data_IF_156749124300
#
_entry.id   IF_156749124300
#
_cell.length_a   1.000
_cell.length_b   1.000
_cell.length_c   1.000
_cell.angle_alpha   90.00
_cell.angle_beta   90.00
_cell.angle_gamma   90.00
#
_symmetry.space_group_name_H-M   'P 1'
#
loop_
_entity.id
_entity.type
_entity.pdbx_description
1 polymer ?
2 non-polymer ?
3 non-polymer ?
4 water ?
#
# COMPACT_ATOMS: atom_id res chain seq x y z
N UNK A 20 -3.49 30.42 -6.93
CA UNK A 20 -2.84 29.93 -8.18
C UNK A 20 -1.96 28.67 -7.93
N UNK A 21 -1.97 28.10 -6.72
CA UNK A 21 -1.31 26.80 -6.43
C UNK A 21 -2.34 25.78 -5.86
N UNK A 22 -1.92 24.69 -5.18
CA UNK A 22 -2.86 23.90 -4.32
C UNK A 22 -3.13 24.56 -2.96
N UNK A 23 -4.31 25.08 -2.75
CA UNK A 23 -4.62 25.69 -1.46
C UNK A 23 -5.67 24.89 -0.65
N UNK A 24 -6.44 24.04 -1.33
CA UNK A 24 -7.48 23.26 -0.63
C UNK A 24 -7.63 21.90 -1.26
N UNK A 25 -7.67 20.91 -0.39
CA UNK A 25 -7.61 19.53 -0.82
C UNK A 25 -8.79 18.80 -0.14
N UNK A 26 -9.59 18.13 -0.98
CA UNK A 26 -10.58 17.13 -0.52
C UNK A 26 -9.92 15.79 -0.28
N UNK A 27 -10.06 15.31 0.94
CA UNK A 27 -9.52 14.04 1.35
C UNK A 27 -10.62 13.00 1.08
N UNK A 28 -10.52 12.31 -0.06
CA UNK A 28 -11.52 11.33 -0.55
C UNK A 28 -11.18 9.95 0.00
N UNK A 29 -11.23 9.89 1.32
CA UNK A 29 -10.94 8.66 2.06
C UNK A 29 -11.34 8.86 3.53
N UNK A 30 -10.97 7.91 4.38
CA UNK A 30 -11.40 7.91 5.75
C UNK A 30 -10.31 7.25 6.65
N UNK A 31 -10.60 7.15 7.93
CA UNK A 31 -9.76 6.35 8.82
C UNK A 31 -8.33 6.86 8.92
N UNK A 32 -7.38 5.94 9.12
CA UNK A 32 -6.07 6.39 9.40
C UNK A 32 -5.46 7.18 8.20
N UNK A 33 -5.68 6.76 6.97
CA UNK A 33 -4.97 7.41 5.87
C UNK A 33 -5.55 8.80 5.68
N UNK A 34 -6.81 9.01 6.06
CA UNK A 34 -7.41 10.35 5.96
C UNK A 34 -6.74 11.30 6.96
N UNK A 35 -6.49 10.79 8.15
CA UNK A 35 -5.69 11.52 9.17
C UNK A 35 -4.25 11.78 8.72
N UNK A 36 -3.60 10.77 8.18
CA UNK A 36 -2.27 10.96 7.61
C UNK A 36 -2.23 12.09 6.59
N UNK A 37 -3.23 12.10 5.73
CA UNK A 37 -3.29 13.13 4.70
C UNK A 37 -3.57 14.47 5.27
N UNK A 38 -4.54 14.54 6.18
CA UNK A 38 -4.79 15.77 6.92
C UNK A 38 -3.51 16.36 7.58
N UNK A 39 -2.71 15.52 8.23
CA UNK A 39 -1.50 15.94 8.85
C UNK A 39 -0.49 16.60 7.86
N UNK A 40 -0.34 16.00 6.68
CA UNK A 40 0.55 16.54 5.65
C UNK A 40 0.04 17.85 5.11
N UNK A 41 -1.29 17.89 4.89
CA UNK A 41 -1.92 19.12 4.45
C UNK A 41 -1.66 20.24 5.44
N UNK A 42 -1.91 19.96 6.69
CA UNK A 42 -1.76 21.00 7.68
C UNK A 42 -0.29 21.45 7.84
N UNK A 43 0.65 20.53 7.66
CA UNK A 43 2.06 20.93 7.67
C UNK A 43 2.37 21.91 6.54
N UNK A 44 1.79 21.68 5.36
CA UNK A 44 1.99 22.60 4.20
C UNK A 44 1.11 23.83 4.12
N UNK A 45 0.22 23.95 5.08
CA UNK A 45 -0.73 25.03 5.14
C UNK A 45 -1.85 24.91 4.14
N UNK A 46 -2.18 23.69 3.80
CA UNK A 46 -3.17 23.42 2.81
C UNK A 46 -4.48 23.18 3.53
N UNK A 47 -5.54 23.85 3.03
CA UNK A 47 -6.83 23.71 3.66
C UNK A 47 -7.36 22.34 3.32
N UNK A 48 -8.08 21.80 4.26
CA UNK A 48 -8.67 20.46 4.08
C UNK A 48 -10.22 20.43 4.04
N UNK A 49 -10.74 19.52 3.24
CA UNK A 49 -12.15 19.27 3.12
C UNK A 49 -12.31 17.82 3.48
N UNK A 50 -12.96 17.50 4.62
CA UNK A 50 -13.20 16.06 4.95
C UNK A 50 -14.56 15.64 4.42
N UNK A 51 -14.59 14.80 3.39
CA UNK A 51 -15.83 14.17 2.93
C UNK A 51 -15.98 12.84 3.68
N UNK A 52 -17.17 12.59 4.22
CA UNK A 52 -17.44 11.50 5.08
C UNK A 52 -18.88 10.99 4.96
N UNK A 53 -19.06 9.72 5.34
CA UNK A 53 -20.38 9.07 5.37
C UNK A 53 -21.03 9.44 6.70
N UNK A 54 -22.31 9.15 6.84
CA UNK A 54 -22.99 9.44 8.08
C UNK A 54 -22.46 8.67 9.28
N UNK A 55 -21.84 7.52 9.04
CA UNK A 55 -21.30 6.73 10.15
C UNK A 55 -19.91 7.27 10.67
N UNK A 56 -19.34 8.28 10.02
CA UNK A 56 -17.96 8.68 10.26
C UNK A 56 -17.83 10.14 10.72
N UNK A 57 -18.87 10.67 11.29
CA UNK A 57 -18.89 12.07 11.68
C UNK A 57 -17.93 12.22 12.84
N UNK A 58 -17.63 11.12 13.56
CA UNK A 58 -16.77 11.23 14.74
C UNK A 58 -15.29 10.75 14.46
N UNK A 59 -14.93 10.58 13.20
CA UNK A 59 -13.54 10.34 12.83
C UNK A 59 -12.67 11.48 13.26
N UNK A 60 -11.49 11.15 13.77
CA UNK A 60 -10.50 12.17 14.22
C UNK A 60 -10.27 13.21 13.15
N UNK A 61 -10.08 12.77 11.93
CA UNK A 61 -9.65 13.70 10.88
C UNK A 61 -10.83 14.58 10.46
N UNK A 62 -12.07 14.07 10.56
CA UNK A 62 -13.24 14.91 10.30
C UNK A 62 -13.32 16.00 11.31
N UNK A 63 -13.10 15.65 12.56
CA UNK A 63 -13.14 16.63 13.66
C UNK A 63 -12.05 17.76 13.57
N UNK A 64 -10.90 17.42 13.00
CA UNK A 64 -9.76 18.34 12.77
C UNK A 64 -9.88 19.12 11.48
N UNK A 65 -10.71 18.70 10.53
CA UNK A 65 -10.72 19.26 9.19
C UNK A 65 -11.28 20.70 9.16
N UNK A 66 -10.86 21.49 8.18
CA UNK A 66 -11.27 22.88 8.14
C UNK A 66 -12.73 22.96 7.74
N UNK A 67 -13.11 22.13 6.74
CA UNK A 67 -14.51 22.02 6.25
C UNK A 67 -14.90 20.55 6.21
N UNK A 68 -16.17 20.25 6.49
CA UNK A 68 -16.70 18.90 6.35
C UNK A 68 -17.94 18.86 5.45
N UNK A 69 -18.07 17.79 4.67
CA UNK A 69 -19.23 17.59 3.79
C UNK A 69 -19.65 16.11 3.89
N UNK A 70 -20.89 15.87 4.29
CA UNK A 70 -21.36 14.50 4.41
C UNK A 70 -21.69 14.06 3.01
N UNK A 71 -21.07 13.00 2.49
CA UNK A 71 -21.34 12.59 1.12
C UNK A 71 -22.28 11.37 0.96
N UNK A 72 -22.92 10.93 2.03
CA UNK A 72 -23.88 9.82 1.87
C UNK A 72 -23.99 8.99 3.10
N UNK A 73 -24.86 7.95 3.05
CA UNK A 73 -25.09 7.11 4.19
C UNK A 73 -23.92 6.12 4.37
N UNK A 74 -23.98 5.38 5.46
CA UNK A 74 -22.88 4.50 5.82
C UNK A 74 -22.28 3.63 4.72
N UNK A 75 -23.08 2.94 3.89
CA UNK A 75 -22.34 2.00 3.02
C UNK A 75 -21.40 2.65 2.03
N UNK A 76 -20.28 1.98 1.78
CA UNK A 76 -19.24 2.43 0.88
C UNK A 76 -19.76 2.82 -0.44
N UNK A 77 -20.61 1.99 -1.00
CA UNK A 77 -21.18 2.21 -2.29
C UNK A 77 -21.83 3.60 -2.50
N UNK A 78 -22.35 4.14 -1.42
CA UNK A 78 -23.22 5.31 -1.42
C UNK A 78 -22.48 6.55 -0.90
N UNK A 79 -21.28 6.35 -0.41
CA UNK A 79 -20.52 7.41 0.18
C UNK A 79 -19.12 7.47 -0.47
N UNK A 80 -18.16 6.71 0.07
CA UNK A 80 -16.77 6.81 -0.31
C UNK A 80 -16.55 6.36 -1.73
N UNK A 81 -17.51 5.67 -2.31
CA UNK A 81 -17.40 5.31 -3.75
C UNK A 81 -18.32 6.14 -4.60
N UNK A 82 -18.92 7.18 -4.04
CA UNK A 82 -19.89 8.02 -4.73
C UNK A 82 -19.18 9.14 -5.52
N UNK A 83 -18.83 8.83 -6.75
CA UNK A 83 -18.02 9.69 -7.57
C UNK A 83 -18.67 11.04 -7.77
N UNK A 84 -19.99 11.06 -8.06
CA UNK A 84 -20.56 12.38 -8.18
C UNK A 84 -20.65 13.14 -6.87
N UNK A 85 -20.87 12.51 -5.74
CA UNK A 85 -20.93 13.32 -4.51
C UNK A 85 -19.53 13.87 -4.14
N UNK A 86 -18.50 13.15 -4.52
CA UNK A 86 -17.19 13.56 -4.06
C UNK A 86 -16.77 14.76 -4.94
N UNK A 87 -17.04 14.64 -6.24
CA UNK A 87 -16.78 15.75 -7.17
C UNK A 87 -17.63 16.99 -6.80
N UNK A 88 -18.91 16.85 -6.46
CA UNK A 88 -19.69 18.01 -5.99
C UNK A 88 -19.13 18.67 -4.73
N UNK A 89 -18.51 17.87 -3.87
CA UNK A 89 -17.93 18.39 -2.65
C UNK A 89 -16.71 19.29 -2.97
N UNK A 90 -15.91 18.85 -3.93
CA UNK A 90 -14.84 19.68 -4.45
C UNK A 90 -15.44 20.93 -5.07
N UNK A 91 -16.51 20.77 -5.84
CA UNK A 91 -17.11 21.96 -6.48
C UNK A 91 -17.63 22.95 -5.47
N UNK A 92 -18.44 22.50 -4.53
CA UNK A 92 -19.12 23.39 -3.60
C UNK A 92 -18.14 24.13 -2.63
N UNK A 93 -16.98 23.52 -2.35
CA UNK A 93 -16.00 24.12 -1.46
C UNK A 93 -14.98 24.99 -2.15
N UNK A 94 -14.93 24.91 -3.47
CA UNK A 94 -13.88 25.58 -4.20
C UNK A 94 -12.50 24.97 -4.02
N UNK A 95 -12.41 23.64 -4.03
CA UNK A 95 -11.14 22.95 -3.79
C UNK A 95 -10.31 22.89 -5.07
N UNK A 96 -8.99 22.68 -4.91
CA UNK A 96 -8.05 22.62 -6.01
C UNK A 96 -7.75 21.20 -6.44
N UNK A 97 -7.86 20.25 -5.50
CA UNK A 97 -7.34 18.92 -5.74
C UNK A 97 -8.07 17.90 -4.89
N UNK A 98 -7.96 16.64 -5.26
CA UNK A 98 -8.57 15.57 -4.46
C UNK A 98 -7.52 14.54 -4.20
N UNK A 99 -7.32 14.13 -2.93
CA UNK A 99 -6.42 13.04 -2.59
C UNK A 99 -7.24 11.75 -2.33
N UNK A 100 -7.10 10.73 -3.14
CA UNK A 100 -7.91 9.54 -2.97
C UNK A 100 -7.41 8.49 -1.89
N UNK A 101 -6.28 8.75 -1.22
CA UNK A 101 -5.73 7.72 -0.34
C UNK A 101 -5.39 6.41 -1.00
N UNK A 102 -5.63 5.32 -0.30
CA UNK A 102 -5.52 4.00 -0.85
C UNK A 102 -6.91 3.31 -0.69
N UNK A 103 -7.10 2.26 -1.44
CA UNK A 103 -8.36 1.54 -1.53
C UNK A 103 -9.36 2.44 -2.27
N UNK A 104 -10.63 2.24 -1.94
CA UNK A 104 -11.79 2.97 -2.48
C UNK A 104 -11.59 3.39 -3.94
N UNK A 105 -11.62 4.69 -4.25
CA UNK A 105 -11.41 5.10 -5.65
C UNK A 105 -9.97 5.37 -6.16
N UNK A 106 -8.96 5.02 -5.36
CA UNK A 106 -7.61 5.48 -5.65
C UNK A 106 -7.05 4.92 -6.91
N UNK A 107 -7.44 3.69 -7.29
CA UNK A 107 -7.00 3.14 -8.58
C UNK A 107 -8.14 3.04 -9.61
N UNK A 108 -9.14 3.90 -9.44
CA UNK A 108 -10.33 3.93 -10.36
C UNK A 108 -10.09 5.03 -11.45
N UNK A 109 -9.68 4.58 -12.63
CA UNK A 109 -9.37 5.48 -13.76
C UNK A 109 -10.53 6.35 -14.13
N UNK A 110 -11.76 5.79 -14.13
CA UNK A 110 -12.95 6.58 -14.43
C UNK A 110 -13.06 7.74 -13.44
N UNK A 111 -12.76 7.51 -12.16
CA UNK A 111 -12.79 8.58 -11.19
C UNK A 111 -11.72 9.63 -11.46
N UNK A 112 -10.51 9.17 -11.72
CA UNK A 112 -9.38 10.05 -12.05
C UNK A 112 -9.72 10.82 -13.32
N UNK A 113 -10.28 10.13 -14.30
CA UNK A 113 -10.55 10.79 -15.57
C UNK A 113 -11.56 11.88 -15.37
N UNK A 114 -12.54 11.61 -14.51
CA UNK A 114 -13.65 12.51 -14.31
C UNK A 114 -13.23 13.66 -13.44
N UNK A 115 -12.33 13.41 -12.52
CA UNK A 115 -11.78 14.47 -11.67
C UNK A 115 -11.02 15.50 -12.55
N UNK A 116 -10.16 15.04 -13.44
CA UNK A 116 -9.37 16.02 -14.24
C UNK A 116 -10.25 16.64 -15.29
N UNK A 117 -11.17 15.87 -15.87
CA UNK A 117 -12.16 16.48 -16.77
C UNK A 117 -13.04 17.57 -16.13
N UNK A 118 -13.24 17.55 -14.82
CA UNK A 118 -13.92 18.66 -14.11
C UNK A 118 -12.95 19.68 -13.58
N UNK A 119 -11.69 19.57 -14.00
CA UNK A 119 -10.74 20.65 -13.81
C UNK A 119 -10.00 20.63 -12.47
N UNK A 120 -10.20 19.62 -11.64
CA UNK A 120 -9.49 19.53 -10.35
C UNK A 120 -8.21 18.76 -10.54
N UNK A 121 -7.23 18.93 -9.65
CA UNK A 121 -6.02 18.10 -9.72
C UNK A 121 -6.25 16.76 -9.03
N UNK A 122 -6.01 15.64 -9.69
CA UNK A 122 -6.14 14.37 -8.98
C UNK A 122 -4.75 14.05 -8.42
N UNK A 123 -4.66 13.77 -7.13
CA UNK A 123 -3.32 13.56 -6.49
C UNK A 123 -3.00 12.10 -6.65
N UNK A 124 -2.26 11.82 -7.73
CA UNK A 124 -1.93 10.49 -8.24
C UNK A 124 -1.60 10.61 -9.70
N UNK A 125 -1.44 9.48 -10.39
CA UNK A 125 -1.10 9.59 -11.80
C UNK A 125 -2.34 9.95 -12.63
N UNK A 126 -2.10 10.16 -13.90
CA UNK A 126 -3.13 10.48 -14.83
C UNK A 126 -3.93 9.24 -15.09
N UNK A 127 -5.18 9.45 -15.49
CA UNK A 127 -6.10 8.37 -15.74
C UNK A 127 -5.51 7.37 -16.70
N UNK A 128 -4.84 7.86 -17.74
CA UNK A 128 -4.34 6.96 -18.77
C UNK A 128 -3.38 5.92 -18.15
N UNK A 129 -2.53 6.40 -17.25
CA UNK A 129 -1.53 5.56 -16.56
C UNK A 129 -2.19 4.57 -15.55
N UNK A 130 -3.22 5.01 -14.84
CA UNK A 130 -3.95 4.07 -14.02
C UNK A 130 -4.46 2.85 -14.85
N UNK A 131 -5.09 3.08 -16.02
CA UNK A 131 -5.56 1.96 -16.87
C UNK A 131 -4.43 1.11 -17.40
N UNK A 132 -3.32 1.74 -17.73
CA UNK A 132 -2.19 1.00 -18.25
C UNK A 132 -1.65 -0.02 -17.23
N UNK A 133 -1.38 0.49 -16.03
CA UNK A 133 -0.87 -0.34 -14.93
C UNK A 133 -1.97 -1.00 -14.15
N UNK A 134 -3.21 -0.76 -14.56
CA UNK A 134 -4.37 -1.36 -13.93
C UNK A 134 -4.85 -2.64 -14.57
N UNK A 135 -4.24 -3.06 -15.68
CA UNK A 135 -4.60 -4.28 -16.39
C UNK A 135 -3.30 -5.06 -16.61
N UNK A 136 -3.31 -6.36 -16.36
CA UNK A 136 -2.09 -7.15 -16.14
C UNK A 136 -1.20 -7.33 -17.37
N UNK A 137 -1.80 -7.80 -18.44
CA UNK A 137 -1.09 -7.99 -19.71
C UNK A 137 -0.45 -6.65 -20.15
N UNK A 138 -1.27 -5.60 -20.27
CA UNK A 138 -0.79 -4.23 -20.52
C UNK A 138 0.38 -3.76 -19.60
N UNK A 139 0.29 -4.08 -18.32
CA UNK A 139 1.30 -3.61 -17.38
C UNK A 139 2.63 -4.32 -17.63
N UNK A 140 2.57 -5.63 -17.87
CA UNK A 140 3.76 -6.44 -18.21
C UNK A 140 4.48 -5.92 -19.47
N UNK A 141 3.74 -5.89 -20.58
CA UNK A 141 4.24 -5.24 -21.79
C UNK A 141 5.10 -4.01 -21.46
N UNK A 142 4.49 -3.08 -20.73
CA UNK A 142 5.09 -1.77 -20.44
C UNK A 142 6.33 -1.87 -19.54
N UNK A 143 6.28 -2.75 -18.55
CA UNK A 143 7.42 -3.04 -17.71
C UNK A 143 8.50 -3.71 -18.56
N UNK A 144 8.09 -4.75 -19.27
CA UNK A 144 9.02 -5.51 -20.10
C UNK A 144 9.78 -4.57 -21.02
N UNK A 145 9.07 -3.59 -21.61
CA UNK A 145 9.71 -2.58 -22.50
C UNK A 145 10.62 -1.60 -21.76
N UNK A 146 10.31 -1.35 -20.49
CA UNK A 146 11.10 -0.49 -19.67
C UNK A 146 12.33 -1.20 -19.12
N UNK A 147 12.40 -2.51 -19.28
CA UNK A 147 13.43 -3.33 -18.65
C UNK A 147 13.22 -3.51 -17.15
N UNK A 148 11.97 -3.60 -16.73
CA UNK A 148 11.68 -4.04 -15.37
C UNK A 148 11.41 -5.53 -15.54
N UNK A 149 12.11 -6.39 -14.78
CA UNK A 149 12.00 -7.82 -15.00
C UNK A 149 10.65 -8.33 -14.64
N UNK A 150 10.11 -9.14 -15.53
CA UNK A 150 8.84 -9.76 -15.30
C UNK A 150 9.04 -11.26 -15.13
N UNK A 151 7.98 -11.93 -14.73
CA UNK A 151 7.98 -13.36 -14.58
C UNK A 151 7.91 -13.97 -15.99
N UNK A 152 8.79 -14.94 -16.30
CA UNK A 152 8.69 -15.55 -17.63
C UNK A 152 7.31 -16.12 -17.95
N UNK A 153 6.80 -15.83 -19.13
CA UNK A 153 5.51 -16.35 -19.52
C UNK A 153 5.31 -16.30 -21.01
N UNK A 154 4.07 -16.59 -21.39
CA UNK A 154 3.69 -16.68 -22.78
C UNK A 154 3.59 -15.35 -23.48
N UNK A 155 3.50 -14.26 -22.72
CA UNK A 155 3.38 -12.90 -23.31
C UNK A 155 2.09 -12.80 -24.18
N UNK A 156 0.97 -12.46 -23.54
CA UNK A 156 -0.38 -12.72 -24.10
C UNK A 156 -0.87 -14.09 -23.61
N UNK A 157 -1.79 -14.80 -24.31
CA UNK A 157 -2.39 -14.36 -25.56
C UNK A 157 -3.42 -13.27 -25.32
N UNK A 163 -3.27 -27.13 -27.55
CA UNK A 163 -2.55 -27.21 -28.83
C UNK A 163 -1.04 -26.89 -28.66
N UNK A 164 -0.68 -25.63 -28.89
CA UNK A 164 0.71 -25.12 -28.78
C UNK A 164 1.08 -24.78 -27.32
N UNK A 165 0.13 -24.97 -26.43
CA UNK A 165 0.34 -24.67 -25.04
C UNK A 165 1.08 -25.77 -24.32
N UNK A 166 0.91 -27.01 -24.75
CA UNK A 166 1.74 -28.08 -24.20
C UNK A 166 3.20 -27.57 -24.30
N UNK A 167 3.50 -26.92 -25.43
CA UNK A 167 4.87 -26.46 -25.70
C UNK A 167 5.18 -25.11 -25.10
N UNK A 168 4.22 -24.21 -25.05
CA UNK A 168 4.50 -22.95 -24.35
C UNK A 168 4.85 -23.29 -22.91
N UNK A 169 3.90 -23.97 -22.26
CA UNK A 169 4.10 -24.49 -20.92
C UNK A 169 5.44 -25.21 -20.84
N UNK A 170 5.73 -26.08 -21.81
CA UNK A 170 7.07 -26.71 -21.90
C UNK A 170 8.20 -25.77 -21.52
N UNK A 171 8.32 -24.68 -22.27
CA UNK A 171 9.55 -23.93 -22.22
C UNK A 171 9.52 -22.94 -21.07
N UNK A 172 8.36 -22.41 -20.73
CA UNK A 172 8.27 -21.64 -19.49
C UNK A 172 8.76 -22.53 -18.36
N UNK A 173 8.33 -23.80 -18.43
CA UNK A 173 8.71 -24.81 -17.46
C UNK A 173 7.68 -24.94 -16.34
N UNK A 174 7.26 -26.17 -16.06
CA UNK A 174 6.36 -26.42 -14.95
C UNK A 174 7.14 -26.11 -13.64
N UNK A 175 6.46 -25.78 -12.55
CA UNK A 175 5.01 -25.59 -12.49
C UNK A 175 4.55 -24.28 -13.18
N UNK A 176 3.28 -24.21 -13.54
CA UNK A 176 2.72 -23.11 -14.32
C UNK A 176 1.53 -22.55 -13.60
N UNK A 177 1.29 -21.26 -13.77
CA UNK A 177 0.06 -20.62 -13.26
C UNK A 177 -0.74 -20.04 -14.42
N UNK A 178 -1.91 -20.61 -14.62
CA UNK A 178 -2.90 -19.98 -15.50
C UNK A 178 -3.70 -19.02 -14.61
N UNK A 179 -3.28 -17.74 -14.59
CA UNK A 179 -3.72 -16.71 -13.62
C UNK A 179 -2.56 -15.78 -13.23
N UNK A 190 -5.76 -21.40 -12.05
CA UNK A 190 -5.18 -22.55 -11.36
C UNK A 190 -3.60 -22.50 -11.31
N UNK A 191 -2.99 -23.33 -10.46
CA UNK A 191 -1.56 -23.70 -10.58
C UNK A 191 -1.56 -25.07 -11.24
N UNK A 192 -0.52 -25.38 -11.99
CA UNK A 192 -0.57 -26.52 -12.88
C UNK A 192 0.76 -27.24 -12.89
N UNK A 193 0.73 -28.45 -12.34
CA UNK A 193 1.94 -29.21 -12.09
C UNK A 193 2.16 -30.34 -13.12
N UNK A 194 1.13 -30.71 -13.89
CA UNK A 194 1.22 -31.82 -14.86
C UNK A 194 0.73 -31.42 -16.26
N UNK A 195 1.45 -31.90 -17.28
CA UNK A 195 1.09 -31.66 -18.66
C UNK A 195 -0.24 -32.32 -18.99
N UNK A 196 -0.41 -33.59 -18.59
CA UNK A 196 -1.72 -34.31 -18.53
C UNK A 196 -2.89 -33.35 -18.41
N UNK A 197 -2.83 -32.58 -17.33
CA UNK A 197 -3.89 -31.69 -16.88
C UNK A 197 -3.66 -30.24 -17.30
N UNK A 198 -2.89 -29.99 -18.34
CA UNK A 198 -2.83 -28.61 -18.83
C UNK A 198 -4.17 -28.22 -19.42
N UNK A 199 -4.61 -29.00 -20.42
CA UNK A 199 -5.77 -28.63 -21.26
C UNK A 199 -7.03 -28.44 -20.40
N UNK A 200 -7.18 -29.32 -19.39
CA UNK A 200 -8.18 -29.16 -18.35
C UNK A 200 -8.10 -27.76 -17.73
N UNK A 201 -7.06 -27.51 -16.94
CA UNK A 201 -6.85 -26.22 -16.24
C UNK A 201 -6.86 -25.01 -17.17
N UNK A 202 -6.52 -25.25 -18.44
CA UNK A 202 -6.78 -24.28 -19.49
C UNK A 202 -8.30 -24.01 -19.55
N UNK A 203 -9.09 -25.05 -19.83
CA UNK A 203 -10.55 -24.89 -19.95
C UNK A 203 -11.27 -24.48 -18.64
N UNK A 204 -10.73 -24.91 -17.49
CA UNK A 204 -11.32 -24.69 -16.15
C UNK A 204 -11.29 -23.23 -15.70
N UNK A 205 -10.13 -22.59 -15.85
CA UNK A 205 -10.02 -21.15 -15.62
C UNK A 205 -10.80 -20.42 -16.75
N UNK A 206 -10.91 -21.07 -17.92
CA UNK A 206 -11.56 -20.50 -19.13
C UNK A 206 -13.08 -20.72 -19.29
N UNK A 207 -13.82 -20.70 -18.18
CA UNK A 207 -15.21 -20.26 -18.18
C UNK A 207 -15.44 -19.44 -16.90
N UNK A 208 -14.35 -18.91 -16.32
CA UNK A 208 -14.36 -18.40 -14.94
C UNK A 208 -14.20 -16.89 -14.88
N UNK A 219 -3.84 -16.16 -19.69
CA UNK A 219 -2.38 -16.15 -19.78
C UNK A 219 -1.62 -17.10 -18.81
N UNK A 220 -0.39 -17.49 -19.21
CA UNK A 220 0.50 -18.43 -18.49
C UNK A 220 1.83 -17.79 -18.11
N UNK A 221 2.43 -18.28 -17.04
CA UNK A 221 3.55 -17.61 -16.38
C UNK A 221 4.26 -18.66 -15.49
N UNK A 222 5.53 -18.46 -15.15
CA UNK A 222 6.21 -19.36 -14.18
C UNK A 222 5.57 -19.18 -12.82
N UNK A 223 5.13 -20.26 -12.18
CA UNK A 223 4.70 -20.18 -10.77
C UNK A 223 5.92 -20.17 -9.88
N UNK A 224 6.13 -19.11 -9.13
CA UNK A 224 7.25 -19.09 -8.19
C UNK A 224 6.79 -19.73 -6.92
N UNK A 225 7.54 -20.71 -6.46
CA UNK A 225 7.05 -21.58 -5.38
C UNK A 225 7.11 -20.94 -3.98
N UNK A 226 8.24 -20.35 -3.62
CA UNK A 226 8.39 -19.77 -2.30
C UNK A 226 9.10 -18.43 -2.31
N UNK A 227 8.48 -17.47 -2.97
CA UNK A 227 9.06 -16.14 -3.10
C UNK A 227 8.73 -15.31 -1.87
N UNK A 228 9.44 -14.20 -1.69
CA UNK A 228 9.05 -13.15 -0.77
C UNK A 228 8.40 -12.04 -1.57
N UNK A 229 7.72 -11.14 -0.86
CA UNK A 229 7.13 -9.97 -1.46
C UNK A 229 8.07 -8.81 -1.17
N UNK A 230 8.68 -8.25 -2.20
CA UNK A 230 9.61 -7.17 -2.03
C UNK A 230 9.18 -6.11 -2.98
N UNK A 231 8.99 -4.89 -2.44
CA UNK A 231 8.41 -3.84 -3.30
C UNK A 231 9.25 -2.63 -3.23
N UNK A 232 9.26 -1.90 -4.32
CA UNK A 232 10.10 -0.68 -4.42
C UNK A 232 9.14 0.56 -4.47
N UNK A 233 9.40 1.52 -3.60
CA UNK A 233 8.73 2.84 -3.53
C UNK A 233 9.39 3.79 -4.51
N UNK A 234 8.57 4.48 -5.29
CA UNK A 234 9.06 5.52 -6.14
C UNK A 234 8.24 6.81 -5.98
N UNK A 235 8.86 7.88 -6.49
CA UNK A 235 8.21 9.16 -6.72
C UNK A 235 8.69 9.68 -8.04
N UNK A 236 7.79 10.33 -8.77
CA UNK A 236 8.08 10.94 -10.06
C UNK A 236 7.35 12.26 -10.14
N UNK A 237 8.00 13.29 -10.70
CA UNK A 237 7.36 14.60 -10.75
C UNK A 237 7.14 15.14 -12.18
N UNK A 238 6.61 16.36 -12.29
CA UNK A 238 6.33 16.96 -13.61
C UNK A 238 7.56 17.68 -14.12
N UNK A 239 8.70 17.56 -13.43
CA UNK A 239 9.93 18.18 -13.89
C UNK A 239 10.81 17.09 -14.48
N UNK A 240 10.26 15.90 -14.76
CA UNK A 240 11.05 14.85 -15.46
C UNK A 240 11.95 14.02 -14.53
N UNK A 241 11.83 14.20 -13.21
CA UNK A 241 12.64 13.43 -12.27
C UNK A 241 11.90 12.23 -11.80
N UNK A 242 12.63 11.20 -11.39
CA UNK A 242 11.99 10.08 -10.69
C UNK A 242 13.02 9.46 -9.82
N UNK A 243 12.61 9.07 -8.60
CA UNK A 243 13.53 8.46 -7.65
C UNK A 243 12.99 7.15 -7.07
N UNK A 244 13.90 6.36 -6.53
CA UNK A 244 13.54 5.20 -5.77
C UNK A 244 13.98 5.35 -4.32
N UNK A 245 13.15 4.80 -3.46
CA UNK A 245 13.22 4.96 -2.03
C UNK A 245 13.31 3.59 -1.39
N UNK A 246 14.41 2.89 -1.70
CA UNK A 246 14.65 1.49 -1.27
C UNK A 246 13.38 0.60 -1.41
N UNK A 247 13.21 -0.39 -0.52
CA UNK A 247 12.23 -1.42 -0.68
C UNK A 247 11.65 -1.84 0.66
N UNK A 248 10.55 -2.55 0.60
CA UNK A 248 9.87 -3.10 1.76
C UNK A 248 9.64 -4.57 1.51
N UNK A 249 9.69 -5.37 2.57
CA UNK A 249 9.37 -6.75 2.52
C UNK A 249 8.04 -6.87 3.22
N UNK A 250 7.03 -7.35 2.49
CA UNK A 250 5.69 -7.53 3.06
C UNK A 250 5.24 -8.98 2.91
N UNK A 251 6.16 -9.91 3.20
CA UNK A 251 5.88 -11.30 2.98
C UNK A 251 4.94 -11.92 3.98
N UNK A 252 4.82 -11.32 5.16
CA UNK A 252 3.94 -11.90 6.18
C UNK A 252 2.53 -11.50 5.85
N UNK A 253 1.75 -12.47 5.43
CA UNK A 253 0.41 -12.26 4.92
C UNK A 253 -0.50 -13.39 5.29
N UNK A 254 -1.78 -13.10 5.25
CA UNK A 254 -2.82 -14.06 5.52
C UNK A 254 -3.88 -13.77 4.49
N UNK A 255 -4.33 -14.79 3.77
CA UNK A 255 -5.32 -14.60 2.69
C UNK A 255 -4.98 -13.49 1.73
N UNK A 256 -3.70 -13.35 1.41
CA UNK A 256 -3.15 -12.28 0.54
C UNK A 256 -3.15 -10.90 1.18
N UNK A 257 -3.64 -10.76 2.41
CA UNK A 257 -3.62 -9.44 3.10
C UNK A 257 -2.40 -9.34 4.03
N UNK A 258 -1.72 -8.22 3.94
CA UNK A 258 -0.46 -8.00 4.68
C UNK A 258 -0.70 -7.77 6.16
N UNK A 259 0.17 -8.26 7.02
CA UNK A 259 0.00 -8.15 8.46
C UNK A 259 1.13 -7.30 9.06
N UNK A 260 2.38 -7.67 8.71
CA UNK A 260 3.61 -7.02 9.12
C UNK A 260 4.42 -6.70 7.86
N UNK A 261 4.98 -5.51 7.84
CA UNK A 261 5.86 -5.05 6.77
C UNK A 261 7.15 -4.51 7.37
N UNK A 262 8.23 -4.61 6.62
CA UNK A 262 9.48 -4.03 7.08
C UNK A 262 10.28 -3.38 5.98
N UNK A 263 11.23 -2.55 6.37
CA UNK A 263 12.19 -1.90 5.42
C UNK A 263 13.57 -1.66 6.11
N UNK A 264 14.70 -1.85 5.43
CA UNK A 264 14.79 -2.38 4.07
C UNK A 264 14.42 -3.87 4.11
N UNK A 265 14.51 -4.58 2.97
CA UNK A 265 14.29 -6.00 2.96
C UNK A 265 15.57 -6.72 3.26
N UNK A 266 15.51 -7.69 4.21
CA UNK A 266 16.68 -8.47 4.59
C UNK A 266 17.29 -9.14 3.38
N UNK A 267 18.64 -9.11 3.29
CA UNK A 267 19.40 -9.82 2.24
C UNK A 267 19.66 -8.90 1.04
N UNK A 268 18.91 -7.83 0.85
CA UNK A 268 19.08 -7.00 -0.37
C UNK A 268 20.24 -6.07 -0.09
N UNK A 269 21.23 -6.11 -0.95
CA UNK A 269 22.43 -5.26 -0.85
C UNK A 269 22.19 -3.89 -1.53
N UNK A 270 23.07 -2.93 -1.26
CA UNK A 270 22.94 -1.65 -1.90
C UNK A 270 23.08 -1.78 -3.46
N UNK A 271 24.03 -2.60 -3.89
CA UNK A 271 24.22 -2.86 -5.30
C UNK A 271 22.88 -3.25 -5.95
N UNK A 272 22.24 -4.25 -5.36
CA UNK A 272 21.00 -4.83 -5.90
C UNK A 272 19.85 -3.81 -5.88
N UNK A 273 19.77 -3.08 -4.78
CA UNK A 273 18.78 -2.05 -4.57
C UNK A 273 18.87 -1.05 -5.74
N UNK A 274 20.08 -0.57 -5.99
CA UNK A 274 20.37 0.41 -7.02
C UNK A 274 19.89 -0.06 -8.41
N UNK A 275 20.17 -1.31 -8.72
CA UNK A 275 19.83 -1.91 -10.01
C UNK A 275 18.32 -1.87 -10.17
N UNK A 276 17.63 -2.57 -9.28
CA UNK A 276 16.20 -2.73 -9.44
C UNK A 276 15.55 -1.37 -9.27
N UNK A 277 16.10 -0.54 -8.39
CA UNK A 277 15.42 0.73 -8.07
C UNK A 277 15.51 1.61 -9.30
N UNK A 278 16.67 1.63 -9.92
CA UNK A 278 16.83 2.56 -11.01
C UNK A 278 16.01 2.06 -12.23
N UNK A 279 15.80 0.75 -12.36
CA UNK A 279 14.88 0.26 -13.43
C UNK A 279 13.45 0.72 -13.21
N UNK A 280 13.02 0.84 -11.94
CA UNK A 280 11.69 1.33 -11.63
C UNK A 280 11.58 2.87 -11.86
N UNK A 281 12.63 3.61 -11.50
CA UNK A 281 12.63 5.05 -11.74
C UNK A 281 12.53 5.32 -13.23
N UNK A 282 13.28 4.59 -14.00
CA UNK A 282 13.23 4.68 -15.44
C UNK A 282 11.88 4.30 -16.02
N UNK A 283 11.30 3.20 -15.56
CA UNK A 283 9.96 2.83 -15.96
C UNK A 283 8.96 3.97 -15.72
N UNK A 284 9.07 4.62 -14.58
CA UNK A 284 8.27 5.79 -14.27
C UNK A 284 8.32 6.88 -15.40
N UNK A 285 9.52 7.31 -15.75
CA UNK A 285 9.64 8.22 -16.86
C UNK A 285 9.08 7.64 -18.15
N UNK A 286 9.42 6.41 -18.50
CA UNK A 286 8.90 5.90 -19.78
C UNK A 286 7.40 6.01 -19.83
N UNK A 287 6.71 5.70 -18.75
CA UNK A 287 5.24 5.73 -18.82
C UNK A 287 4.61 7.08 -18.44
N UNK A 288 5.45 8.08 -18.15
CA UNK A 288 4.95 9.38 -17.73
C UNK A 288 4.22 9.16 -16.43
N UNK A 289 4.81 8.41 -15.53
CA UNK A 289 4.27 8.33 -14.17
C UNK A 289 4.36 9.64 -13.42
N UNK A 290 3.41 9.89 -12.51
CA UNK A 290 3.45 11.08 -11.70
C UNK A 290 3.00 10.72 -10.30
N UNK A 291 3.67 11.20 -9.26
CA UNK A 291 3.12 11.00 -7.93
C UNK A 291 3.84 9.88 -7.23
N UNK A 292 3.28 9.42 -6.09
CA UNK A 292 3.87 8.28 -5.41
C UNK A 292 3.39 6.99 -6.11
N UNK A 293 4.24 5.98 -6.10
CA UNK A 293 3.79 4.68 -6.54
C UNK A 293 4.70 3.56 -6.03
N UNK A 294 4.22 2.31 -6.20
CA UNK A 294 5.02 1.14 -5.79
C UNK A 294 5.07 0.07 -6.82
N UNK A 295 6.27 -0.42 -7.08
CA UNK A 295 6.44 -1.61 -7.94
C UNK A 295 6.56 -2.85 -7.05
N UNK A 296 5.58 -3.72 -7.08
CA UNK A 296 5.60 -4.96 -6.29
C UNK A 296 6.21 -6.07 -7.07
N UNK A 297 7.18 -6.75 -6.44
CA UNK A 297 7.79 -7.98 -6.98
C UNK A 297 7.60 -9.19 -6.09
N UNK A 298 7.55 -10.33 -6.76
CA UNK A 298 7.88 -11.61 -6.18
C UNK A 298 9.39 -11.83 -6.32
N UNK A 299 10.01 -12.12 -5.21
CA UNK A 299 11.45 -12.17 -5.16
C UNK A 299 11.89 -13.58 -4.76
N UNK A 300 12.63 -14.28 -5.62
CA UNK A 300 12.99 -15.68 -5.32
C UNK A 300 14.32 -16.11 -5.95
N UNK A 301 15.07 -16.86 -5.17
CA UNK A 301 16.46 -17.15 -5.45
C UNK A 301 17.21 -16.05 -6.18
N UNK A 302 17.18 -14.89 -5.55
CA UNK A 302 18.03 -13.77 -5.91
C UNK A 302 17.49 -12.93 -7.02
N UNK A 303 16.34 -13.31 -7.56
CA UNK A 303 15.76 -12.57 -8.68
C UNK A 303 14.37 -11.97 -8.42
N UNK A 304 14.17 -10.80 -9.02
CA UNK A 304 12.93 -9.99 -8.93
C UNK A 304 12.01 -10.26 -10.10
N UNK A 305 10.73 -10.47 -9.82
CA UNK A 305 9.76 -10.72 -10.82
C UNK A 305 8.51 -9.84 -10.58
N UNK A 306 8.25 -8.93 -11.51
CA UNK A 306 7.21 -7.95 -11.35
C UNK A 306 5.84 -8.56 -11.35
N UNK A 307 4.98 -8.09 -10.44
CA UNK A 307 3.62 -8.55 -10.36
C UNK A 307 2.60 -7.42 -10.32
N UNK A 308 2.90 -6.24 -9.81
CA UNK A 308 1.89 -5.16 -9.92
C UNK A 308 2.51 -3.82 -9.60
N UNK A 309 1.97 -2.76 -10.20
CA UNK A 309 2.31 -1.44 -9.79
C UNK A 309 1.05 -0.88 -9.10
N UNK A 310 1.17 -0.45 -7.87
CA UNK A 310 0.05 0.20 -7.17
C UNK A 310 0.31 1.62 -7.45
N UNK A 311 -0.64 2.25 -8.11
CA UNK A 311 -0.45 3.60 -8.55
C UNK A 311 -1.13 4.56 -7.60
N UNK A 312 -0.53 4.66 -6.42
CA UNK A 312 -1.13 5.35 -5.27
C UNK A 312 -0.14 5.20 -4.11
N UNK A 313 -0.38 5.95 -3.04
CA UNK A 313 0.25 5.71 -1.76
C UNK A 313 -0.25 4.36 -1.20
N UNK A 314 0.66 3.70 -0.49
CA UNK A 314 0.30 2.42 0.19
C UNK A 314 0.17 2.54 1.71
N UNK A 315 -0.60 1.61 2.29
CA UNK A 315 -0.73 1.49 3.72
C UNK A 315 0.63 1.51 4.38
N UNK A 316 1.58 0.76 3.83
CA UNK A 316 2.81 0.51 4.51
C UNK A 316 3.89 1.54 4.24
N UNK A 317 3.51 2.67 3.66
CA UNK A 317 4.53 3.72 3.39
C UNK A 317 5.37 4.21 4.57
N UNK A 318 4.85 4.16 5.84
CA UNK A 318 5.64 4.69 6.89
C UNK A 318 7.00 4.04 7.13
N UNK A 319 7.15 2.75 6.82
CA UNK A 319 8.41 2.14 7.13
C UNK A 319 9.51 2.73 6.24
N UNK A 320 9.16 3.14 5.05
CA UNK A 320 10.13 3.74 4.14
C UNK A 320 10.46 5.11 4.60
N UNK A 321 9.44 5.88 5.02
CA UNK A 321 9.73 7.14 5.69
C UNK A 321 10.77 7.06 6.74
N UNK A 322 10.67 6.03 7.64
CA UNK A 322 11.54 5.99 8.80
C UNK A 322 12.98 5.73 8.36
N UNK A 323 13.17 4.94 7.28
CA UNK A 323 14.55 4.60 6.90
C UNK A 323 15.23 5.59 5.93
N UNK A 324 14.45 6.50 5.35
CA UNK A 324 14.97 7.42 4.38
C UNK A 324 14.83 8.84 4.82
N UNK A 325 13.96 9.15 5.80
CA UNK A 325 13.72 10.54 6.17
C UNK A 325 12.83 11.30 5.11
N UNK A 326 12.09 10.63 4.24
CA UNK A 326 11.29 11.32 3.26
C UNK A 326 9.89 11.31 3.81
N UNK A 327 9.15 12.39 3.60
CA UNK A 327 7.70 12.47 3.91
C UNK A 327 7.00 12.18 2.60
N UNK A 328 6.50 10.95 2.48
CA UNK A 328 5.95 10.55 1.20
C UNK A 328 4.60 11.22 0.85
N UNK A 329 3.75 11.47 1.85
CA UNK A 329 2.45 12.13 1.59
C UNK A 329 2.71 13.64 1.28
N UNK A 330 3.63 14.29 1.99
CA UNK A 330 4.00 15.66 1.58
C UNK A 330 4.47 15.74 0.14
N UNK A 331 5.33 14.82 -0.25
CA UNK A 331 5.83 14.82 -1.62
C UNK A 331 4.67 14.59 -2.55
N UNK A 332 3.68 13.78 -2.21
CA UNK A 332 2.54 13.66 -3.09
C UNK A 332 1.94 15.01 -3.37
N UNK A 333 1.75 15.76 -2.31
CA UNK A 333 1.04 17.03 -2.37
C UNK A 333 1.85 18.05 -3.15
N UNK A 334 3.15 18.16 -2.83
CA UNK A 334 4.08 18.99 -3.61
C UNK A 334 4.04 18.69 -5.08
N UNK A 335 4.18 17.41 -5.39
CA UNK A 335 4.23 17.00 -6.79
C UNK A 335 2.94 17.34 -7.53
N UNK A 336 1.84 17.02 -6.90
CA UNK A 336 0.52 17.43 -7.45
C UNK A 336 0.46 18.94 -7.69
N UNK A 337 1.07 19.74 -6.85
CA UNK A 337 1.05 21.22 -7.00
C UNK A 337 1.93 21.72 -8.12
N UNK A 338 2.63 20.80 -8.77
CA UNK A 338 3.56 21.15 -9.81
C UNK A 338 5.03 21.33 -9.38
N UNK A 339 5.33 21.12 -8.09
CA UNK A 339 6.72 21.22 -7.59
C UNK A 339 7.59 20.03 -8.00
N UNK A 340 8.90 20.25 -8.03
CA UNK A 340 9.81 19.13 -8.11
C UNK A 340 9.89 18.34 -6.79
N UNK A 341 10.23 17.09 -6.93
CA UNK A 341 10.58 16.23 -5.75
C UNK A 341 11.61 17.01 -4.95
N UNK A 342 11.50 17.04 -3.64
CA UNK A 342 12.36 17.90 -2.88
C UNK A 342 13.81 17.44 -2.59
N UNK A 343 14.33 16.41 -3.26
CA UNK A 343 15.65 15.93 -2.99
C UNK A 343 16.04 15.19 -4.25
N UNK A 344 17.30 14.85 -4.37
CA UNK A 344 17.79 14.08 -5.48
C UNK A 344 18.13 12.72 -4.99
N UNK A 345 18.31 11.80 -5.92
CA UNK A 345 18.55 10.41 -5.63
C UNK A 345 19.77 10.20 -4.71
N UNK A 346 20.84 10.90 -4.98
CA UNK A 346 22.07 10.75 -4.15
C UNK A 346 21.88 11.32 -2.71
N UNK A 347 20.80 12.06 -2.47
CA UNK A 347 20.46 12.50 -1.10
C UNK A 347 19.84 11.35 -0.25
N UNK A 348 19.31 10.33 -0.92
CA UNK A 348 18.67 9.20 -0.26
C UNK A 348 19.66 8.14 0.15
N UNK A 349 19.76 7.89 1.46
CA UNK A 349 20.59 6.80 1.99
C UNK A 349 19.80 6.02 3.06
N UNK A 350 19.65 4.72 2.86
CA UNK A 350 18.94 3.86 3.75
C UNK A 350 19.69 3.88 5.06
N UNK A 351 19.04 4.27 6.14
CA UNK A 351 19.69 4.25 7.44
C UNK A 351 18.77 3.49 8.48
N UNK A 352 19.32 2.51 9.17
CA UNK A 352 18.50 1.74 10.12
C UNK A 352 17.48 0.80 9.51
N UNK A 353 16.45 0.48 10.28
CA UNK A 353 15.51 -0.56 9.95
C UNK A 353 14.20 -0.17 10.58
N UNK A 354 13.10 -0.48 9.93
CA UNK A 354 11.75 -0.21 10.39
C UNK A 354 10.77 -1.36 10.18
N UNK A 355 9.79 -1.44 11.09
CA UNK A 355 8.74 -2.46 11.08
C UNK A 355 7.38 -1.79 11.32
N UNK A 356 6.34 -2.39 10.73
CA UNK A 356 4.98 -1.95 10.90
C UNK A 356 4.05 -3.12 11.20
N UNK A 357 3.25 -2.99 12.22
CA UNK A 357 2.20 -3.99 12.56
C UNK A 357 0.87 -3.36 12.33
N UNK A 358 0.04 -3.95 11.44
CA UNK A 358 -1.30 -3.46 11.15
C UNK A 358 -2.25 -3.94 12.21
N UNK A 359 -2.71 -3.05 13.06
CA UNK A 359 -3.52 -3.45 14.21
C UNK A 359 -5.00 -3.31 13.80
N UNK A 360 -5.70 -4.45 13.86
CA UNK A 360 -7.02 -4.64 13.36
C UNK A 360 -7.97 -4.99 14.47
N UNK A 361 -9.19 -4.48 14.33
CA UNK A 361 -10.25 -4.79 15.31
C UNK A 361 -10.88 -6.11 14.84
N UNK A 362 -10.31 -7.21 15.30
CA UNK A 362 -10.73 -8.51 14.84
C UNK A 362 -10.29 -9.56 15.86
N UNK A 363 -10.98 -10.69 15.89
CA UNK A 363 -10.63 -11.76 16.81
C UNK A 363 -9.31 -12.36 16.33
N UNK A 364 -8.30 -12.51 17.22
CA UNK A 364 -6.97 -12.88 16.72
C UNK A 364 -6.85 -14.32 16.27
N UNK A 365 -7.86 -15.11 16.58
CA UNK A 365 -7.92 -16.52 16.26
C UNK A 365 -8.78 -16.82 15.02
N UNK A 366 -10.01 -16.26 14.99
CA UNK A 366 -10.95 -16.48 13.85
C UNK A 366 -10.90 -15.37 12.80
N UNK A 367 -10.28 -14.23 13.13
CA UNK A 367 -10.22 -13.06 12.21
C UNK A 367 -11.57 -12.50 11.75
N UNK A 368 -12.62 -12.76 12.52
CA UNK A 368 -13.90 -12.08 12.35
C UNK A 368 -13.82 -10.66 12.92
N UNK A 369 -14.42 -9.70 12.25
CA UNK A 369 -14.30 -8.33 12.70
C UNK A 369 -14.85 -8.09 14.11
N UNK A 370 -14.33 -7.10 14.84
CA UNK A 370 -14.84 -6.83 16.21
C UNK A 370 -15.15 -5.29 16.39
N UNK A 371 -16.24 -4.81 15.76
CA UNK A 371 -16.63 -3.42 15.82
C UNK A 371 -17.13 -3.15 17.23
N UNK A 372 -17.25 -1.89 17.65
CA UNK A 372 -17.83 -1.56 18.95
C UNK A 372 -16.99 -0.47 19.58
N UNK A 373 -17.34 -0.17 20.81
CA UNK A 373 -16.78 0.96 21.53
C UNK A 373 -15.38 0.69 22.18
N UNK A 374 -14.42 1.54 21.86
CA UNK A 374 -13.12 1.41 22.48
C UNK A 374 -13.30 2.24 23.71
N UNK A 375 -13.34 1.62 24.88
CA UNK A 375 -13.51 2.34 26.13
C UNK A 375 -12.26 3.11 26.55
N UNK A 376 -11.13 2.42 26.46
CA UNK A 376 -9.82 3.05 26.62
C UNK A 376 -8.86 2.59 25.49
N UNK A 377 -8.11 3.57 25.03
CA UNK A 377 -6.96 3.33 24.18
C UNK A 377 -5.74 3.88 24.93
N UNK A 378 -4.76 3.03 25.23
CA UNK A 378 -3.48 3.51 25.69
C UNK A 378 -2.46 3.17 24.62
N UNK A 379 -1.99 4.22 23.99
CA UNK A 379 -1.06 4.07 22.86
C UNK A 379 0.42 4.12 23.34
N UNK A 380 1.32 3.38 22.67
CA UNK A 380 2.67 3.28 23.15
C UNK A 380 3.45 4.51 22.69
N UNK A 381 4.64 4.69 23.17
CA UNK A 381 5.49 5.82 22.75
C UNK A 381 6.95 5.56 23.04
N UNK A 382 7.73 6.65 23.13
CA UNK A 382 9.14 6.53 23.45
C UNK A 382 9.92 6.58 22.16
N UNK A 383 11.24 6.43 22.31
CA UNK A 383 12.14 6.55 21.21
C UNK A 383 11.89 5.46 20.19
N UNK A 384 11.83 5.83 18.92
CA UNK A 384 11.73 4.91 17.85
C UNK A 384 10.35 4.29 17.70
N UNK A 385 9.35 4.91 18.34
CA UNK A 385 7.99 4.36 18.26
C UNK A 385 7.10 5.39 17.55
N UNK A 386 6.41 4.97 16.49
CA UNK A 386 5.49 5.87 15.81
C UNK A 386 4.13 5.21 15.78
N UNK A 387 3.07 5.99 15.98
CA UNK A 387 1.73 5.44 16.06
C UNK A 387 0.85 6.23 15.10
N UNK A 388 0.31 5.55 14.07
CA UNK A 388 -0.50 6.18 13.04
C UNK A 388 -1.94 5.59 13.18
N UNK A 389 -2.83 6.37 13.79
CA UNK A 389 -4.23 5.85 14.11
C UNK A 389 -5.19 6.97 14.34
N UNK A 390 -6.38 6.79 13.83
CA UNK A 390 -7.50 7.72 14.09
C UNK A 390 -8.36 7.34 15.31
N UNK A 391 -8.01 6.22 15.95
CA UNK A 391 -8.74 5.76 17.14
C UNK A 391 -8.39 6.53 18.40
N UNK A 392 -9.38 6.75 19.28
CA UNK A 392 -9.15 7.42 20.57
C UNK A 392 -10.14 6.79 21.57
N UNK A 393 -9.83 6.90 22.86
CA UNK A 393 -10.75 6.51 23.93
C UNK A 393 -12.08 7.19 23.77
N UNK A 394 -13.15 6.41 23.71
CA UNK A 394 -14.47 6.93 23.47
C UNK A 394 -14.97 6.59 22.07
N UNK A 395 -14.09 6.22 21.13
CA UNK A 395 -14.43 6.09 19.70
C UNK A 395 -15.08 4.77 19.41
N UNK A 396 -16.09 4.74 18.53
CA UNK A 396 -16.73 3.51 18.13
C UNK A 396 -16.28 3.08 16.76
N UNK A 397 -15.71 1.89 16.66
CA UNK A 397 -15.26 1.38 15.35
C UNK A 397 -16.47 0.85 14.65
N UNK A 398 -16.83 1.41 13.49
CA UNK A 398 -18.00 0.89 12.81
C UNK A 398 -17.77 -0.43 12.04
N UNK A 399 -18.87 -1.07 11.63
CA UNK A 399 -18.82 -2.34 10.96
C UNK A 399 -18.63 -2.19 9.45
N UNK A 400 -18.77 -0.96 8.96
CA UNK A 400 -19.11 -0.74 7.57
C UNK A 400 -17.93 -0.83 6.64
N UNK A 401 -16.71 -0.72 7.15
CA UNK A 401 -15.50 -0.50 6.29
C UNK A 401 -14.48 -1.63 6.67
N UNK A 402 -13.17 -1.43 6.49
CA UNK A 402 -12.15 -2.46 6.84
C UNK A 402 -11.98 -2.49 8.35
N UNK A 403 -11.13 -3.38 8.87
CA UNK A 403 -10.99 -3.48 10.32
C UNK A 403 -9.70 -2.86 10.86
N UNK A 404 -8.91 -2.26 9.99
CA UNK A 404 -7.68 -1.57 10.42
C UNK A 404 -7.96 -0.41 11.34
N UNK A 405 -7.44 -0.47 12.52
CA UNK A 405 -7.63 0.61 13.44
C UNK A 405 -6.36 1.43 13.77
N UNK A 406 -5.16 0.84 13.66
CA UNK A 406 -3.92 1.53 13.90
C UNK A 406 -2.76 0.85 13.22
N UNK A 407 -1.75 1.64 12.87
CA UNK A 407 -0.48 1.13 12.46
C UNK A 407 0.56 1.54 13.46
N UNK A 408 1.22 0.54 14.00
CA UNK A 408 2.29 0.71 15.01
C UNK A 408 3.60 0.50 14.26
N UNK A 409 4.44 1.52 14.25
CA UNK A 409 5.65 1.53 13.41
C UNK A 409 6.82 1.71 14.35
N UNK A 410 7.83 0.81 14.28
CA UNK A 410 9.05 1.06 15.05
C UNK A 410 10.28 1.20 14.17
N UNK A 411 11.29 1.87 14.73
CA UNK A 411 12.51 2.16 14.01
C UNK A 411 13.67 1.79 14.92
N UNK A 412 14.77 1.26 14.35
CA UNK A 412 16.00 1.13 15.13
C UNK A 412 17.20 1.12 14.23
N UNK A 413 18.36 1.27 14.84
CA UNK A 413 19.55 1.17 14.04
C UNK A 413 19.80 -0.23 13.45
N UNK A 414 19.17 -1.29 13.95
CA UNK A 414 19.28 -2.65 13.38
C UNK A 414 17.92 -3.26 13.38
N UNK A 415 17.77 -4.29 12.58
CA UNK A 415 16.54 -4.98 12.53
C UNK A 415 16.22 -5.54 13.91
N UNK A 416 17.21 -6.00 14.65
CA UNK A 416 16.87 -6.65 15.94
C UNK A 416 16.26 -5.58 16.88
N UNK A 417 16.84 -4.36 16.88
CA UNK A 417 16.33 -3.29 17.76
C UNK A 417 14.90 -2.96 17.37
N UNK A 418 14.62 -2.84 16.08
CA UNK A 418 13.26 -2.51 15.64
C UNK A 418 12.25 -3.57 16.05
N UNK A 419 12.62 -4.85 16.00
CA UNK A 419 11.69 -5.92 16.42
C UNK A 419 11.50 -5.86 17.90
N UNK A 420 12.57 -5.72 18.64
CA UNK A 420 12.40 -5.57 20.12
C UNK A 420 11.54 -4.35 20.53
N UNK A 421 11.75 -3.20 19.88
CA UNK A 421 10.93 -2.04 20.19
C UNK A 421 9.45 -2.39 19.89
N UNK A 422 9.21 -3.11 18.79
CA UNK A 422 7.85 -3.50 18.42
C UNK A 422 7.21 -4.39 19.46
N UNK A 423 7.95 -5.39 19.94
CA UNK A 423 7.48 -6.23 20.99
C UNK A 423 7.14 -5.41 22.24
N UNK A 424 8.03 -4.55 22.67
CA UNK A 424 7.73 -3.76 23.85
C UNK A 424 6.59 -2.78 23.64
N UNK A 425 6.46 -2.18 22.46
CA UNK A 425 5.35 -1.24 22.24
C UNK A 425 4.02 -2.03 22.22
N UNK A 426 4.01 -3.19 21.55
CA UNK A 426 2.79 -3.97 21.62
C UNK A 426 2.40 -4.33 23.08
N UNK A 427 3.33 -4.67 23.94
CA UNK A 427 2.93 -5.09 25.28
C UNK A 427 2.38 -3.92 26.04
N UNK A 428 2.71 -2.67 25.67
CA UNK A 428 2.20 -1.52 26.38
C UNK A 428 0.88 -1.09 25.82
N UNK A 429 0.52 -1.53 24.64
CA UNK A 429 -0.64 -1.00 23.97
C UNK A 429 -1.91 -1.64 24.58
N UNK A 430 -2.88 -0.82 24.99
CA UNK A 430 -4.15 -1.35 25.52
C UNK A 430 -5.25 -0.81 24.64
N UNK A 431 -6.08 -1.69 24.08
CA UNK A 431 -7.29 -1.30 23.42
C UNK A 431 -8.47 -2.08 24.04
N UNK A 432 -9.24 -1.41 24.90
CA UNK A 432 -10.20 -2.03 25.83
C UNK A 432 -11.60 -1.76 25.29
N UNK A 433 -12.30 -2.86 25.06
CA UNK A 433 -13.69 -2.85 24.64
C UNK A 433 -13.93 -3.68 23.40
N UNK A 434 -12.91 -3.91 22.58
CA UNK A 434 -13.05 -4.69 21.36
C UNK A 434 -11.86 -5.60 21.29
N UNK A 435 -11.89 -6.62 20.43
CA UNK A 435 -10.75 -7.54 20.28
C UNK A 435 -9.81 -7.02 19.19
N UNK A 436 -8.50 -7.28 19.30
CA UNK A 436 -7.60 -6.94 18.25
C UNK A 436 -6.70 -8.12 17.93
N UNK A 437 -5.97 -7.97 16.84
CA UNK A 437 -4.97 -8.93 16.43
C UNK A 437 -3.59 -8.71 17.05
N UNK A 438 -3.47 -7.92 18.09
CA UNK A 438 -2.18 -7.81 18.81
C UNK A 438 -1.59 -9.14 19.20
N UNK A 439 -2.42 -10.09 19.73
CA UNK A 439 -1.81 -11.37 20.02
C UNK A 439 -1.13 -12.07 18.79
N UNK A 440 -1.69 -11.93 17.60
CA UNK A 440 -1.08 -12.45 16.44
C UNK A 440 0.28 -11.81 16.16
N UNK A 441 0.33 -10.48 16.28
CA UNK A 441 1.58 -9.82 16.08
C UNK A 441 2.64 -10.34 17.07
N UNK A 442 2.28 -10.53 18.31
CA UNK A 442 3.27 -10.97 19.29
C UNK A 442 3.80 -12.32 18.92
N UNK A 443 2.95 -13.22 18.42
CA UNK A 443 3.42 -14.53 18.02
C UNK A 443 4.36 -14.43 16.83
N UNK A 444 4.06 -13.55 15.89
CA UNK A 444 4.92 -13.42 14.72
C UNK A 444 6.32 -12.92 15.14
N UNK A 445 6.35 -11.92 16.03
CA UNK A 445 7.59 -11.25 16.34
C UNK A 445 8.50 -12.14 17.14
N UNK A 446 7.92 -13.10 17.86
CA UNK A 446 8.73 -14.03 18.63
C UNK A 446 9.07 -15.29 17.79
N UNK A 447 8.60 -15.35 16.55
CA UNK A 447 8.91 -16.50 15.72
C UNK A 447 10.39 -16.54 15.38
N UNK A 448 11.05 -17.65 15.59
CA UNK A 448 12.48 -17.74 15.31
C UNK A 448 12.84 -17.51 13.81
N UNK A 449 11.99 -17.97 12.93
CA UNK A 449 12.27 -17.80 11.51
C UNK A 449 12.06 -16.39 11.10
N UNK A 450 11.01 -15.75 11.62
CA UNK A 450 10.88 -14.29 11.48
C UNK A 450 12.10 -13.53 12.00
N UNK A 451 12.64 -13.91 13.16
CA UNK A 451 13.81 -13.21 13.72
C UNK A 451 15.05 -13.38 12.89
N UNK A 452 15.20 -14.54 12.27
CA UNK A 452 16.30 -14.82 11.32
C UNK A 452 16.10 -13.94 10.12
N UNK A 453 14.86 -13.90 9.62
CA UNK A 453 14.43 -12.95 8.59
C UNK A 453 14.23 -13.68 7.29
N UNK A 454 13.53 -13.06 6.35
CA UNK A 454 13.48 -13.65 5.03
C UNK A 454 12.48 -14.73 4.86
N UNK A 455 11.48 -14.80 5.71
CA UNK A 455 10.44 -15.81 5.52
C UNK A 455 9.58 -15.42 4.27
N UNK A 456 9.00 -16.44 3.65
CA UNK A 456 8.33 -16.31 2.34
C UNK A 456 6.85 -16.00 2.53
N UNK A 457 6.13 -15.80 1.44
CA UNK A 457 4.76 -15.37 1.50
C UNK A 457 3.77 -16.39 2.04
N UNK A 458 4.18 -17.66 2.12
CA UNK A 458 3.30 -18.70 2.66
C UNK A 458 3.54 -18.96 4.13
N UNK A 459 4.54 -18.28 4.72
CA UNK A 459 5.03 -18.71 6.03
C UNK A 459 3.93 -18.54 7.04
N UNK A 460 3.26 -17.41 7.00
CA UNK A 460 2.31 -17.16 8.07
C UNK A 460 1.21 -18.19 8.04
N UNK A 461 0.68 -18.50 6.87
CA UNK A 461 -0.40 -19.45 6.81
C UNK A 461 0.04 -20.82 7.28
N UNK A 462 1.25 -21.25 6.92
CA UNK A 462 1.84 -22.54 7.40
C UNK A 462 1.94 -22.49 8.94
N UNK A 463 2.66 -21.48 9.43
CA UNK A 463 2.79 -21.31 10.86
C UNK A 463 1.43 -21.49 11.53
N UNK A 464 0.45 -20.78 11.02
CA UNK A 464 -0.90 -20.81 11.59
C UNK A 464 -1.55 -22.20 11.54
N UNK A 465 -1.29 -22.97 10.48
CA UNK A 465 -1.73 -24.38 10.38
C UNK A 465 -1.04 -25.28 11.41
N UNK A 466 0.26 -25.05 11.67
CA UNK A 466 1.08 -25.86 12.62
C UNK A 466 0.83 -25.59 14.13
#
# INVERSE_FOLDING_TARGET
>A
MGSSHHHHHHSSGLVPRGSHMLEKVVIANRGEIALRILRACKELGIKTVAVHSTADRDLKHVLLADETICIGPAPSAKSYLNIPAIIAAAEVTGADAIHPGYGFLSENADFAEQVERSGFTFIGPTADVIRLMGDKVSAIKAMKKAGVPCVPGSDGPVSNDIAKNKEIAKRIGYPIIIKASGGGGGRGMRVVRSEDALEESIAMTKAEAKAAFNNDMVYMEKYLENPRHVEIQVLADTHGNAVYLAERDCSMQRRHQKVVEEAPAPGITEEVRRDIGSRCANACVEIGYRGAGTFEFLYENGEFYFIEMNTRIQVEHPVTEMITGVDLVKEQLRIAAGLPISFKQEDIKVKGHAMECRINAEDPKTFLPSPGKVNHLHSPGGLGVRWDSHVYGGYTVPPHYDSMIAKLITYGDTREVAIRRMQNALSETIIDGIKTNIPLHELILEDENFQKGGTNIHYLEKKLGMNE
#
